data_IF_267951980627
#
_entry.id   IF_267951980627
#
_cell.length_a   1.000
_cell.length_b   1.000
_cell.length_c   1.000
_cell.angle_alpha   90.00
_cell.angle_beta   90.00
_cell.angle_gamma   90.00
#
_symmetry.space_group_name_H-M   'P 1'
#
loop_
_entity.id
_entity.type
_entity.pdbx_description
1 polymer ?
#
# COMPACT_ATOMS: atom_id res chain seq x y z
N UNK A 1 15.99 13.98 16.89
CA UNK A 1 15.10 13.67 14.93
C UNK A 1 13.31 13.58 15.51
N UNK A 2 12.35 14.24 15.90
CA UNK A 2 10.95 13.94 16.56
C UNK A 2 10.48 13.70 15.05
N UNK A 3 10.54 12.16 15.34
CA UNK A 3 9.21 11.41 14.27
C UNK A 3 7.86 11.48 15.38
N UNK A 4 6.97 12.19 15.17
CA UNK A 4 5.77 12.41 15.99
C UNK A 4 4.67 11.62 15.62
N UNK A 5 4.64 10.56 16.17
CA UNK A 5 3.39 9.56 15.59
C UNK A 5 2.09 10.26 16.19
N UNK A 6 2.03 11.03 16.72
CA UNK A 6 1.11 11.86 17.52
C UNK A 6 -0.33 12.84 16.47
N UNK A 7 0.45 12.87 14.93
CA UNK A 7 -0.45 13.98 14.23
C UNK A 7 -1.05 12.90 13.60
N UNK A 8 -2.68 12.53 13.81
CA UNK A 8 -2.61 12.07 12.36
C UNK A 8 -3.22 12.86 11.20
N UNK A 9 -2.45 12.27 10.01
CA UNK A 9 -2.23 13.15 8.97
C UNK A 9 -3.63 13.39 8.49
N UNK A 10 -4.23 14.94 9.02
CA UNK A 10 -5.79 14.54 8.04
C UNK A 10 -5.38 15.34 6.91
N UNK A 11 -5.63 13.71 6.46
CA UNK A 11 -5.81 13.88 4.56
C UNK A 11 -7.37 14.10 4.24
N UNK A 12 -7.36 14.88 3.09
CA UNK A 12 -8.74 14.62 2.06
C UNK A 12 -9.49 13.30 2.12
N UNK A 13 -10.30 13.24 2.29
CA UNK A 13 -11.09 11.65 1.25
C UNK A 13 -10.61 11.68 0.10
N UNK A 14 -10.32 12.73 -0.62
CA UNK A 14 -10.14 12.98 -2.05
C UNK A 14 -8.95 12.21 -2.00
N UNK A 15 -7.62 13.09 -1.20
CA UNK A 15 -6.25 12.48 -1.28
C UNK A 15 -6.15 10.67 -0.45
N UNK A 16 -6.60 10.17 0.25
CA UNK A 16 -7.20 9.29 0.95
C UNK A 16 -7.61 8.13 0.00
N UNK A 17 -8.67 8.29 -1.49
CA UNK A 17 -8.98 7.98 -2.47
C UNK A 17 -8.11 7.12 -3.32
N UNK A 18 -7.35 8.52 -3.80
CA UNK A 18 -6.44 8.48 -4.94
C UNK A 18 -4.87 7.99 -4.20
N UNK A 19 -4.71 7.96 -2.88
CA UNK A 19 -3.79 7.09 -2.25
C UNK A 19 -3.86 5.54 -2.51
N UNK A 20 -5.26 4.84 -1.93
CA UNK A 20 -5.01 4.14 -2.00
C UNK A 20 -5.73 2.98 -3.37
N UNK A 21 -6.13 4.16 -4.46
CA UNK A 21 -6.73 3.81 -6.01
C UNK A 21 -5.00 3.91 -6.48
N UNK A 22 -4.36 3.81 -6.09
CA UNK A 22 -2.85 4.69 -6.71
C UNK A 22 -1.73 3.08 -6.02
N UNK A 23 -1.95 3.36 -4.49
CA UNK A 23 -0.61 2.52 -4.57
C UNK A 23 -1.37 1.33 -3.97
N UNK A 24 -2.50 0.65 -3.87
CA UNK A 24 -2.82 -0.29 -3.68
C UNK A 24 -3.73 -1.10 -5.05
N UNK A 25 -4.80 -0.37 -5.36
CA UNK A 25 -5.36 -1.36 -6.41
C UNK A 25 -4.51 -1.10 -7.79
N UNK A 26 -3.46 -0.06 -7.92
CA UNK A 26 -3.01 0.63 -8.86
C UNK A 26 -1.42 -0.69 -9.45
N UNK A 27 -1.23 -1.11 -7.92
CA UNK A 27 0.08 -1.96 -7.70
C UNK A 27 -0.48 -3.89 -8.05
N UNK A 28 -1.91 -4.06 -7.90
CA UNK A 28 -2.36 -5.05 -7.98
C UNK A 28 -2.45 -5.00 -9.64
N UNK A 29 -3.16 -4.71 -10.01
CA UNK A 29 -2.94 -4.29 -11.62
C UNK A 29 -1.89 -4.95 -12.36
N UNK A 30 -0.59 -3.91 -11.87
CA UNK A 30 0.39 -4.12 -12.35
C UNK A 30 1.14 -5.13 -12.41
N UNK A 31 1.38 -5.67 -10.85
CA UNK A 31 1.39 -7.22 -10.85
C UNK A 31 0.89 -8.20 -11.51
N UNK A 32 -0.50 -8.57 -11.71
CA UNK A 32 -1.32 -9.43 -12.36
C UNK A 32 -0.65 -9.20 -14.16
N UNK A 33 -0.78 -7.73 -14.40
CA UNK A 33 -0.22 -7.67 -15.66
C UNK A 33 1.57 -8.34 -16.25
N UNK A 34 1.93 -7.93 -15.50
CA UNK A 34 3.89 -8.14 -15.09
C UNK A 34 3.89 -10.24 -14.97
N UNK A 35 2.98 -10.59 -13.78
CA UNK A 35 3.14 -11.99 -13.05
C UNK A 35 3.66 -12.69 -14.08
N UNK A 36 2.64 -13.00 -15.37
CA UNK A 36 3.17 -14.11 -16.62
C UNK A 36 4.25 -13.81 -17.07
N UNK A 37 4.94 -12.37 -16.78
CA UNK A 37 6.20 -12.27 -17.87
C UNK A 37 7.05 -12.78 -16.49
N UNK A 38 7.25 -12.59 -15.62
CA UNK A 38 7.98 -12.96 -14.68
C UNK A 38 7.79 -14.34 -14.04
N UNK A 39 6.94 -14.95 -14.14
CA UNK A 39 7.38 -16.81 -14.24
C UNK A 39 8.10 -16.98 -15.24
N UNK A 40 7.92 -16.44 -16.60
CA UNK A 40 9.05 -17.10 -17.32
C UNK A 40 10.64 -16.57 -17.72
N UNK A 41 10.50 -15.87 -16.58
CA UNK A 41 12.08 -14.94 -16.83
C UNK A 41 13.03 -16.56 -16.69
N UNK A 42 14.16 -16.46 -16.82
CA UNK A 42 15.13 -17.49 -16.74
C UNK A 42 15.86 -16.95 -15.52
N UNK A 43 16.03 -15.58 -15.25
CA UNK A 43 16.45 -15.46 -13.52
C UNK A 43 15.21 -15.12 -12.89
N UNK A 44 15.65 -15.69 -11.20
CA UNK A 44 14.86 -15.98 -10.23
C UNK A 44 14.29 -14.58 -10.02
N UNK A 45 12.81 -14.22 -10.66
CA UNK A 45 12.29 -12.69 -10.52
C UNK A 45 11.93 -12.54 -9.38
N UNK A 46 11.76 -11.26 -8.48
CA UNK A 46 11.28 -10.95 -7.69
C UNK A 46 10.23 -9.82 -7.29
N UNK A 47 9.56 -10.04 -6.72
CA UNK A 47 8.38 -8.50 -6.47
C UNK A 47 8.62 -8.19 -5.15
N UNK A 48 8.63 -6.98 -5.45
CA UNK A 48 9.15 -5.76 -3.79
C UNK A 48 8.45 -5.03 -3.65
N UNK A 49 6.66 -5.72 -2.54
CA UNK A 49 5.97 -4.30 -2.14
C UNK A 49 6.78 -3.27 -1.23
N UNK A 50 6.46 -2.22 -1.41
CA UNK A 50 6.82 -1.26 -0.61
C UNK A 50 5.46 -0.70 0.04
N UNK A 51 5.53 -0.20 1.20
CA UNK A 51 4.39 0.16 1.80
C UNK A 51 4.56 1.32 2.84
N UNK A 52 3.95 1.58 4.04
CA UNK A 52 4.08 2.90 5.16
C UNK A 52 3.43 2.13 6.20
N UNK A 53 3.98 2.42 7.47
CA UNK A 53 3.39 1.95 8.67
C UNK A 53 2.00 2.86 9.15
N UNK A 54 1.75 3.95 8.12
CA UNK A 54 0.08 4.78 7.60
C UNK A 54 -0.86 3.80 7.19
N UNK A 55 -0.51 2.83 5.93
CA UNK A 55 -1.11 1.93 5.68
C UNK A 55 -1.91 0.93 6.76
N UNK A 56 -1.24 0.56 7.94
CA UNK A 56 -1.76 -0.14 9.22
C UNK A 56 -3.17 -0.11 9.48
N UNK A 57 -3.99 -0.61 9.00
CA UNK A 57 -5.46 -0.49 9.59
C UNK A 57 -5.32 -1.15 11.00
N UNK A 58 -5.40 -0.02 12.21
CA UNK A 58 -6.52 -0.11 13.51
C UNK A 58 -7.23 -0.59 13.87
N UNK A 59 -8.37 -1.75 13.62
CA UNK A 59 -9.45 -1.71 14.11
C UNK A 59 -9.96 -2.08 15.57
N UNK A 60 -10.00 -0.78 15.56
CA UNK A 60 -10.66 -0.10 17.05
C UNK A 60 -11.98 -0.93 17.39
N UNK A 61 -12.00 -1.92 18.09
CA UNK A 61 -12.94 -2.72 18.65
C UNK A 61 -13.84 -1.64 19.42
N UNK A 62 -15.15 -1.64 19.70
CA UNK A 62 -15.76 -0.76 20.37
C UNK A 62 -16.79 -1.43 21.45
N UNK A 63 -15.68 -1.77 22.26
CA UNK A 63 -16.90 -2.43 23.52
C UNK A 63 -17.71 -1.12 24.24
N UNK A 64 -18.96 -1.71 23.69
CA UNK A 64 -19.99 -0.75 24.62
C UNK A 64 -20.10 -1.40 25.90
#
# INVERSE_FOLDING_TARGET
SNFDYGGGTRESYESAKECIDTNYYGTVKLTEALLPFLRLSPHNARIVMVSSIAGLLCVSSNTA
#
